data_IF_430071963785
#
_entry.id   IF_430071963785
#
_cell.length_a   1.000
_cell.length_b   1.000
_cell.length_c   1.000
_cell.angle_alpha   90.00
_cell.angle_beta   90.00
_cell.angle_gamma   90.00
#
_symmetry.space_group_name_H-M   'P 1'
#
loop_
_entity.id
_entity.type
_entity.pdbx_description
1 polymer ?
#
# COMPACT_ATOMS: atom_id res chain seq x y z
N UNK A 1 -21.03 -16.80 -2.24
CA UNK A 1 -20.72 -17.04 -0.74
C UNK A 1 -20.24 -15.66 -0.48
N UNK A 2 -20.33 -15.44 0.52
CA UNK A 2 -19.61 -14.12 1.83
C UNK A 2 -18.79 -14.25 2.48
N UNK A 3 -17.36 -13.62 1.62
CA UNK A 3 -16.11 -13.66 2.63
C UNK A 3 -16.15 -12.23 3.43
N UNK A 4 -15.14 -12.47 4.81
CA UNK A 4 -14.85 -11.62 6.09
C UNK A 4 -13.72 -11.19 5.64
N UNK A 5 -13.61 -10.09 4.84
CA UNK A 5 -12.03 -9.54 4.22
C UNK A 5 -11.34 -8.69 5.52
N UNK A 6 -12.44 -7.97 6.79
CA UNK A 6 -11.98 -7.44 7.69
C UNK A 6 -12.01 -8.22 9.31
N UNK A 7 -11.00 -9.55 9.37
CA UNK A 7 -11.09 -10.17 10.24
C UNK A 7 -10.26 -9.84 11.78
N UNK A 8 -9.88 -10.70 12.34
CA UNK A 8 -8.98 -10.24 13.20
C UNK A 8 -7.50 -9.66 12.73
N UNK A 9 -7.45 -8.24 13.48
CA UNK A 9 -6.70 -7.14 12.88
C UNK A 9 -5.38 -7.57 12.69
N UNK A 10 -4.78 -8.51 13.58
CA UNK A 10 -3.30 -8.66 13.50
C UNK A 10 -3.41 -10.38 12.88
N UNK A 11 -4.42 -11.04 12.53
CA UNK A 11 -4.12 -12.08 11.21
C UNK A 11 -3.60 -11.19 9.98
N UNK A 12 -3.25 -12.26 9.38
CA UNK A 12 -2.18 -11.44 8.16
C UNK A 12 -3.07 -12.83 6.98
N UNK A 13 -3.75 -13.91 7.76
CA UNK A 13 -3.97 -14.56 6.61
C UNK A 13 -4.76 -14.49 5.20
N UNK A 14 -5.77 -13.59 5.65
CA UNK A 14 -6.38 -13.33 4.96
C UNK A 14 -6.82 -11.81 4.41
N UNK A 15 -5.90 -11.24 5.01
CA UNK A 15 -5.98 -10.22 4.77
C UNK A 15 -4.46 -9.65 5.36
N UNK A 16 -3.76 -9.03 4.19
CA UNK A 16 -2.13 -8.92 4.76
C UNK A 16 -1.91 -7.04 4.36
N UNK A 17 -2.31 -6.55 5.39
CA UNK A 17 -1.70 -4.93 5.47
C UNK A 17 -0.54 -4.78 5.50
N UNK A 18 -0.06 -4.26 4.30
CA UNK A 18 1.84 -3.68 4.97
C UNK A 18 2.15 -3.16 5.57
N UNK A 19 1.05 -1.67 5.92
CA UNK A 19 1.19 -1.01 6.98
C UNK A 19 1.72 -1.65 8.16
N UNK A 20 0.67 -2.23 8.51
CA UNK A 20 0.37 -3.13 9.97
C UNK A 20 2.08 -3.81 9.98
N UNK A 21 2.01 -4.37 8.76
CA UNK A 21 3.81 -5.24 8.40
C UNK A 21 4.54 -4.22 9.12
N UNK A 22 4.86 -3.44 8.39
CA UNK A 22 6.05 -2.15 8.59
C UNK A 22 6.24 -2.02 9.85
N UNK A 23 4.82 -1.22 10.64
CA UNK A 23 4.47 -1.10 11.70
C UNK A 23 5.05 -1.51 12.87
N UNK A 24 5.52 -3.20 12.62
CA UNK A 24 5.28 -4.29 13.81
C UNK A 24 4.30 -4.05 14.38
N UNK A 25 2.85 -4.23 13.78
CA UNK A 25 1.52 -4.39 14.43
C UNK A 25 0.95 -3.31 15.43
N UNK A 26 1.96 -2.21 15.14
CA UNK A 26 1.89 -0.86 16.04
C UNK A 26 2.75 -0.40 17.18
N UNK A 27 3.69 -1.53 16.97
CA UNK A 27 5.17 -1.28 18.06
C UNK A 27 5.90 -0.34 17.52
N UNK A 28 5.67 0.45 16.17
CA UNK A 28 6.56 1.17 15.92
C UNK A 28 5.38 2.55 15.58
N UNK A 29 6.34 3.55 15.92
CA UNK A 29 5.62 4.95 16.59
C UNK A 29 5.58 5.97 15.50
N UNK A 30 6.56 5.49 14.50
CA UNK A 30 6.61 6.42 13.32
C UNK A 30 5.43 5.37 11.88
N UNK A 31 5.37 6.63 11.11
CA UNK A 31 4.50 5.73 9.49
C UNK A 31 5.06 6.62 8.57
N UNK A 32 5.42 5.79 7.64
CA UNK A 32 5.74 6.34 6.66
C UNK A 32 5.57 6.16 5.46
N UNK A 33 5.32 7.04 4.48
CA UNK A 33 4.57 7.02 3.13
C UNK A 33 4.79 5.67 2.46
N UNK A 34 4.08 5.18 1.60
CA UNK A 34 4.51 4.16 0.44
C UNK A 34 5.88 4.61 -0.42
N UNK A 35 5.81 5.78 -0.60
CA UNK A 35 6.61 6.37 -1.38
C UNK A 35 8.24 5.72 -0.70
N UNK A 36 8.38 6.13 0.83
CA UNK A 36 9.66 5.82 1.50
C UNK A 36 9.93 4.52 1.21
N UNK A 37 8.43 3.23 1.62
CA UNK A 37 8.68 2.42 1.58
C UNK A 37 9.56 1.79 0.05
N UNK A 38 8.98 2.04 -0.65
CA UNK A 38 9.05 1.57 -2.19
C UNK A 38 10.85 2.01 -1.86
N UNK A 39 10.91 3.46 -2.17
CA UNK A 39 12.34 3.59 -1.97
C UNK A 39 13.73 2.41 -0.80
N UNK A 40 13.33 2.59 0.02
CA UNK A 40 13.71 1.92 1.42
C UNK A 40 13.87 0.29 0.78
N UNK A 41 12.82 -0.59 0.10
CA UNK A 41 12.96 -1.74 -0.28
C UNK A 41 13.58 -2.07 -2.05
N UNK A 42 13.97 -1.11 -2.73
CA UNK A 42 14.28 -0.76 -4.01
C UNK A 42 13.48 -1.26 -4.90
N UNK A 43 12.11 -1.20 -4.60
CA UNK A 43 10.96 -0.90 -5.67
C UNK A 43 10.24 0.33 -5.94
N UNK A 44 9.84 0.15 -7.28
CA UNK A 44 9.94 1.23 -8.15
C UNK A 44 8.34 2.11 -7.52
N UNK A 45 9.11 3.47 -6.71
CA UNK A 45 8.24 4.65 -6.15
C UNK A 45 7.31 5.17 -7.07
N UNK A 46 5.49 4.68 -6.45
CA UNK A 46 4.78 5.18 -7.73
C UNK A 46 4.88 6.86 -7.58
N UNK A 47 5.24 7.63 -7.37
CA UNK A 47 5.15 8.90 -7.27
C UNK A 47 5.48 9.14 -8.35
N UNK A 48 4.69 10.23 -9.14
CA UNK A 48 4.47 10.87 -10.25
C UNK A 48 3.93 12.16 -10.50
N UNK A 49 3.16 12.77 -11.50
CA UNK A 49 2.62 14.40 -11.74
C UNK A 49 1.37 14.44 -10.79
N UNK A 50 1.38 13.50 -10.22
CA UNK A 50 0.10 13.44 -9.45
C UNK A 50 0.13 12.70 -8.28
N UNK A 51 -0.42 13.79 -6.68
CA UNK A 51 -0.67 13.19 -5.29
C UNK A 51 -2.12 12.86 -5.10
N UNK A 52 -2.48 12.47 -4.10
CA UNK A 52 -3.81 12.29 -3.43
C UNK A 52 -4.25 14.16 -3.31
N UNK A 53 -4.10 14.81 -2.99
CA UNK A 53 -4.57 16.24 -2.70
C UNK A 53 -4.70 16.66 -3.89
N UNK A 54 -4.63 16.04 -5.31
CA UNK A 54 -5.40 15.97 -6.59
C UNK A 54 -6.10 15.90 -6.94
N UNK A 55 -6.91 14.31 -6.38
CA UNK A 55 -7.53 13.59 -6.67
C UNK A 55 -9.26 14.51 -7.01
N UNK A 56 -9.69 15.31 -5.98
CA UNK A 56 -11.06 16.32 -6.15
C UNK A 56 -10.80 16.96 -6.95
N UNK A 57 -10.10 17.69 -7.39
CA UNK A 57 -10.19 18.51 -8.02
C UNK A 57 -9.75 17.88 -10.05
N UNK A 58 -9.21 16.83 -10.08
CA UNK A 58 -9.39 16.17 -11.16
C UNK A 58 -10.56 15.45 -11.59
N UNK A 59 -11.29 15.13 -10.19
CA UNK A 59 -12.49 14.46 -10.62
C UNK A 59 -13.28 15.30 -10.80
N UNK A 60 -13.25 16.74 -10.51
CA UNK A 60 -14.02 17.67 -10.73
C UNK A 60 -13.96 17.85 -12.42
N UNK A 61 -12.62 17.84 -13.01
CA UNK A 61 -12.87 18.46 -13.96
C UNK A 61 -12.99 16.90 -15.02
N UNK A 62 -13.31 15.96 -14.54
CA UNK A 62 -13.43 14.71 -15.76
C UNK A 62 -12.58 13.68 -16.24
N UNK A 63 -11.21 14.45 -15.23
CA UNK A 63 -10.13 14.01 -15.59
C UNK A 63 -9.80 12.11 -15.17
N UNK A 64 -10.80 11.15 -15.33
CA UNK A 64 -10.92 10.07 -14.47
C UNK A 64 -9.45 8.93 -15.17
N UNK A 65 -8.63 9.14 -16.26
CA UNK A 65 -7.79 8.72 -16.62
C UNK A 65 -6.66 8.90 -16.07
N UNK A 66 -6.26 10.12 -15.45
CA UNK A 66 -5.04 10.76 -14.59
C UNK A 66 -5.18 9.72 -13.17
N UNK A 67 -6.64 9.55 -12.51
CA UNK A 67 -6.65 9.12 -11.29
C UNK A 67 -6.46 7.80 -11.18
N UNK A 68 -6.95 6.61 -12.19
CA UNK A 68 -7.11 5.49 -12.82
C UNK A 68 -5.49 4.93 -13.02
N UNK A 69 -4.58 5.67 -13.45
CA UNK A 69 -3.12 5.72 -13.96
C UNK A 69 -2.43 6.03 -12.32
N UNK A 70 -2.86 6.99 -11.62
CA UNK A 70 -2.60 6.89 -10.50
C UNK A 70 -3.08 6.08 -9.52
N UNK A 71 -4.44 5.58 -9.14
CA UNK A 71 -4.25 4.32 -8.71
C UNK A 71 -3.80 2.91 -8.90
N UNK A 72 -3.61 2.98 -10.24
CA UNK A 72 -2.86 1.51 -10.89
C UNK A 72 -1.51 1.64 -10.15
N UNK A 73 -0.72 2.77 -10.87
CA UNK A 73 0.50 2.68 -9.89
C UNK A 73 0.74 2.28 -8.55
N UNK A 74 0.16 3.32 -7.39
CA UNK A 74 0.02 2.65 -6.02
C UNK A 74 -0.01 1.11 -5.95
N UNK A 75 -1.35 0.62 -6.42
CA UNK A 75 -1.39 -0.72 -6.53
C UNK A 75 -0.36 -1.60 -7.06
N UNK A 76 0.19 -1.14 -8.50
CA UNK A 76 1.41 -2.02 -8.36
C UNK A 76 2.65 -1.93 -7.51
N UNK A 77 2.69 -0.94 -7.07
CA UNK A 77 4.19 -0.55 -5.98
C UNK A 77 3.72 -1.01 -4.84
N UNK A 78 2.79 -1.32 -4.41
CA UNK A 78 2.21 -1.97 -3.08
C UNK A 78 2.22 -4.00 -3.36
N UNK A 79 1.80 -4.06 -4.39
CA UNK A 79 2.13 -5.52 -5.14
C UNK A 79 3.55 -6.28 -5.06
N UNK A 80 4.44 -5.06 -5.63
CA UNK A 80 6.08 -5.39 -5.89
C UNK A 80 6.56 -5.19 -4.09
N UNK A 81 6.41 -4.78 -3.51
CA UNK A 81 6.27 -4.10 -2.12
C UNK A 81 6.35 -5.81 -1.27
N UNK A 82 5.34 -5.77 -1.87
CA UNK A 82 4.83 -7.64 -0.92
C UNK A 82 5.61 -8.59 -1.30
N UNK A 83 5.88 -8.43 -2.55
CA UNK A 83 6.99 -9.68 -3.41
C UNK A 83 8.27 -9.08 -2.44
N UNK A 84 8.53 -8.56 -2.03
CA UNK A 84 9.86 -8.02 -1.34
C UNK A 84 9.76 -8.45 0.00
N UNK A 85 8.62 -8.38 0.84
CA UNK A 85 8.72 -8.84 2.13
C UNK A 85 8.16 -10.07 2.42
N UNK A 86 7.40 -10.91 1.39
CA UNK A 86 7.05 -12.11 1.74
C UNK A 86 7.56 -13.08 1.98
N UNK A 87 8.94 -13.10 1.87
CA UNK A 87 9.88 -14.07 2.57
C UNK A 87 11.11 -13.60 3.52
N UNK A 88 10.63 -12.28 4.02
CA UNK A 88 11.46 -11.52 4.71
C UNK A 88 10.58 -11.36 6.25
N UNK A 89 9.46 -9.73 6.55
CA UNK A 89 9.38 -9.30 7.30
C UNK A 89 8.04 -10.24 7.60
N UNK A 90 7.09 -11.05 6.78
CA UNK A 90 5.80 -11.50 6.47
C UNK A 90 5.70 -12.51 7.35
N UNK A 91 6.47 -13.24 7.27
CA UNK A 91 6.73 -14.61 7.92
C UNK A 91 6.91 -14.78 9.30
N UNK A 92 7.40 -13.49 10.23
CA UNK A 92 7.19 -12.92 11.52
C UNK A 92 5.93 -12.80 11.89
N UNK A 93 5.02 -12.76 11.16
CA UNK A 93 3.56 -12.89 11.80
C UNK A 93 2.42 -13.55 11.49
N UNK A 94 2.87 -14.85 10.21
CA UNK A 94 2.22 -15.64 9.93
C UNK A 94 1.91 -16.85 11.19
#
# INVERSE_FOLDING_TARGET
PTLQLTGYRYSIKDHCDLMEILNFQGAARESYSLDYWCRRFEVESPKGKMDGSMVASKARSGKYDEIAEYCLRDTRATADLFQRLRNTLIPLFS
#
